data_IF_201880644695
#
_entry.id   IF_201880644695
#
_cell.length_a   1.000
_cell.length_b   1.000
_cell.length_c   1.000
_cell.angle_alpha   90.00
_cell.angle_beta   90.00
_cell.angle_gamma   90.00
#
_symmetry.space_group_name_H-M   'P 1'
#
loop_
_entity.id
_entity.type
_entity.pdbx_description
1 polymer ?
#
# COMPACT_ATOMS: atom_id res chain seq x y z
N UNK A 1 7.18 11.12 9.27
CA UNK A 1 7.52 12.10 10.34
C UNK A 1 8.16 12.63 10.37
N UNK A 2 9.16 12.46 10.08
CA UNK A 2 10.37 14.03 9.52
C UNK A 2 10.00 14.94 8.55
N UNK A 3 8.87 15.11 7.74
CA UNK A 3 8.60 16.10 7.09
C UNK A 3 7.51 16.98 7.99
N UNK A 4 6.42 16.28 8.54
CA UNK A 4 5.86 17.25 10.05
C UNK A 4 6.56 17.71 11.20
N UNK A 5 7.82 17.03 12.16
CA UNK A 5 8.47 17.41 12.50
C UNK A 5 9.48 18.61 11.94
N UNK A 6 10.06 18.47 10.83
CA UNK A 6 10.60 19.85 10.29
C UNK A 6 9.86 20.64 9.98
N UNK A 7 8.44 20.70 10.20
CA UNK A 7 7.57 22.02 9.73
C UNK A 7 7.10 21.91 8.38
N UNK A 8 7.41 21.17 7.57
CA UNK A 8 6.98 21.15 6.18
C UNK A 8 5.92 20.65 5.82
N UNK A 9 4.61 21.52 6.61
CA UNK A 9 3.17 21.05 6.73
C UNK A 9 2.29 20.24 4.77
N UNK A 10 2.92 21.20 4.00
CA UNK A 10 2.25 20.87 2.63
C UNK A 10 2.81 19.10 2.31
N UNK A 11 4.53 19.32 2.34
CA UNK A 11 4.99 17.56 2.33
C UNK A 11 4.16 16.87 3.05
N UNK A 12 4.23 16.92 4.37
CA UNK A 12 3.94 15.95 5.02
C UNK A 12 1.86 15.38 4.60
N UNK A 13 1.41 16.47 4.19
CA UNK A 13 -0.31 16.15 3.84
C UNK A 13 -0.30 15.48 2.55
N UNK A 14 0.42 15.92 1.66
CA UNK A 14 0.84 15.52 0.76
C UNK A 14 1.31 13.83 0.75
N UNK A 15 2.25 13.66 1.22
CA UNK A 15 2.79 12.24 2.10
C UNK A 15 1.48 11.51 2.31
N UNK A 16 0.41 11.65 3.76
CA UNK A 16 -0.56 11.52 4.45
C UNK A 16 -1.57 11.04 3.28
N UNK A 17 -1.87 12.00 1.76
CA UNK A 17 -3.05 11.74 1.04
C UNK A 17 -3.11 10.29 0.23
N UNK A 18 -1.64 10.08 -0.21
CA UNK A 18 -1.14 8.80 -0.98
C UNK A 18 -0.97 7.20 0.14
N UNK A 19 -0.93 7.63 1.23
CA UNK A 19 -1.10 6.49 2.42
C UNK A 19 -2.23 6.35 2.48
N UNK A 20 -3.26 7.34 2.72
CA UNK A 20 -5.08 7.48 2.54
C UNK A 20 -5.45 6.79 1.43
N UNK A 21 -4.96 6.90 0.04
CA UNK A 21 -5.66 6.32 -0.62
C UNK A 21 -5.65 4.85 -0.78
N UNK A 22 -4.16 4.56 -0.64
CA UNK A 22 -3.68 3.21 -0.44
C UNK A 22 -4.59 2.59 0.52
N UNK A 23 -4.18 2.91 2.20
CA UNK A 23 -5.17 2.70 3.33
C UNK A 23 -6.38 1.85 2.95
N UNK A 24 -7.13 3.16 2.16
CA UNK A 24 -8.56 2.50 1.40
C UNK A 24 -8.49 1.12 0.53
N UNK A 25 -7.85 0.54 0.09
CA UNK A 25 -7.83 -0.29 -0.44
C UNK A 25 -7.55 -1.30 0.13
N UNK A 26 -6.59 -0.93 1.29
CA UNK A 26 -6.37 -2.42 2.30
C UNK A 26 -7.25 -2.00 3.28
N UNK A 27 -7.89 -1.14 3.58
CA UNK A 27 -9.50 -1.39 4.68
C UNK A 27 -10.27 -2.46 3.94
N UNK A 28 -10.60 -1.83 2.45
CA UNK A 28 -11.69 -3.00 1.84
C UNK A 28 -11.56 -4.33 1.93
N UNK A 29 -10.10 -4.38 1.30
CA UNK A 29 -9.51 -5.73 0.92
C UNK A 29 -9.07 -6.51 2.03
N UNK A 30 -8.99 -5.99 3.44
CA UNK A 30 -8.51 -6.53 5.19
C UNK A 30 -6.65 -6.41 4.19
N UNK A 31 -6.27 -7.30 4.87
CA UNK A 31 -5.09 -7.98 5.05
C UNK A 31 -4.74 -8.64 3.89
N UNK A 32 -5.72 -9.35 3.30
CA UNK A 32 -5.86 -9.92 1.69
C UNK A 32 -5.02 -9.20 1.32
N UNK A 33 -5.48 -7.70 0.99
CA UNK A 33 -4.99 -6.22 0.30
C UNK A 33 -3.75 -6.12 0.33
N UNK A 34 -3.04 -6.18 1.37
CA UNK A 34 -1.70 -6.19 1.89
C UNK A 34 -1.09 -7.25 1.61
N UNK A 35 -1.19 -8.95 1.76
CA UNK A 35 -0.75 -10.07 1.03
C UNK A 35 -0.35 -9.97 -0.41
N UNK A 36 -1.49 -9.44 -1.30
CA UNK A 36 -1.26 -9.14 -2.96
C UNK A 36 -0.32 -8.08 -2.86
N UNK A 37 -0.48 -7.17 -2.05
CA UNK A 37 0.46 -5.88 -2.56
C UNK A 37 2.03 -6.70 -2.23
N UNK A 38 2.34 -6.77 -0.75
CA UNK A 38 3.37 -7.23 -0.93
C UNK A 38 4.22 -8.63 -1.63
N UNK A 39 3.11 -9.73 -1.94
CA UNK A 39 3.22 -10.73 -2.40
C UNK A 39 4.22 -10.37 -4.09
N UNK A 40 3.10 -9.42 -4.89
CA UNK A 40 3.16 -8.90 -6.31
C UNK A 40 4.62 -8.26 -6.38
N UNK A 41 4.90 -6.84 -5.38
CA UNK A 41 6.13 -6.08 -5.19
C UNK A 41 7.35 -6.44 -4.55
N UNK A 42 6.99 -7.40 -3.54
CA UNK A 42 8.54 -8.25 -3.32
C UNK A 42 8.37 -9.77 -2.91
N UNK A 43 7.66 -10.92 -3.28
CA UNK A 43 7.34 -11.87 -3.43
C UNK A 43 7.27 -12.74 -2.28
N UNK A 44 6.55 -11.49 -0.81
CA UNK A 44 6.94 -11.65 0.34
C UNK A 44 4.98 -11.67 0.99
N UNK A 45 5.71 -12.68 2.07
CA UNK A 45 3.35 -13.01 2.99
C UNK A 45 2.87 -13.85 2.59
N UNK A 46 3.00 -14.32 0.91
CA UNK A 46 2.23 -15.84 0.81
C UNK A 46 0.62 -15.47 0.84
N UNK A 47 0.18 -16.69 0.76
CA UNK A 47 -1.46 -17.12 0.77
C UNK A 47 -2.05 -16.45 1.95
N UNK A 48 -3.09 -16.27 2.25
CA UNK A 48 -3.73 -16.17 3.46
C UNK A 48 -4.11 -17.05 4.08
N UNK A 49 -4.49 -17.16 5.19
CA UNK A 49 -4.85 -18.53 6.24
C UNK A 49 -6.39 -18.40 6.41
N UNK A 50 -7.02 -19.53 5.89
CA UNK A 50 -7.86 -19.89 6.18
C UNK A 50 -9.25 -19.17 7.15
N UNK A 51 -10.35 -18.46 7.25
CA UNK A 51 -11.06 -18.78 6.10
C UNK A 51 -10.99 -17.81 5.46
N UNK A 52 -9.85 -16.59 5.27
CA UNK A 52 -9.58 -16.20 3.80
C UNK A 52 -8.64 -17.08 2.71
N UNK A 53 -9.42 -16.53 1.28
CA UNK A 53 -8.75 -16.56 0.68
C UNK A 53 -8.18 -15.32 -0.11
N UNK A 54 -6.94 -16.05 -1.41
CA UNK A 54 -6.54 -14.83 -1.90
C UNK A 54 -8.01 -14.54 -3.50
N UNK A 55 -7.92 -13.52 -3.99
CA UNK A 55 -9.34 -12.44 -4.15
C UNK A 55 -8.69 -13.15 -5.80
N UNK A 56 -9.75 -13.50 -7.18
CA UNK A 56 -9.39 -13.42 -8.42
C UNK A 56 -8.81 -12.44 -8.82
N UNK A 57 -8.01 -12.84 -9.93
CA UNK A 57 -6.65 -12.19 -10.63
C UNK A 57 -6.95 -11.02 -11.09
N UNK A 58 -8.17 -10.39 -11.18
CA UNK A 58 -8.65 -9.23 -11.76
C UNK A 58 -9.28 -7.96 -10.16
N UNK A 59 -9.57 -9.00 -9.39
CA UNK A 59 -9.58 -8.20 -8.47
C UNK A 59 -8.26 -7.84 -7.43
N UNK A 60 -7.13 -8.50 -7.59
CA UNK A 60 -5.75 -8.59 -7.21
C UNK A 60 -5.05 -7.62 -8.41
N UNK A 61 -5.44 -6.94 -9.56
CA UNK A 61 -5.12 -6.38 -10.07
C UNK A 61 -5.22 -5.10 -10.47
N UNK A 62 -7.34 -4.63 -9.46
CA UNK A 62 -7.41 -3.77 -9.26
C UNK A 62 -7.11 -2.96 -7.98
N UNK A 63 -6.80 -4.09 -6.52
CA UNK A 63 -6.02 -3.93 -5.13
C UNK A 63 -4.34 -3.54 -5.81
N UNK A 64 -3.59 -3.93 -6.34
CA UNK A 64 -2.08 -3.55 -7.14
C UNK A 64 -2.37 -1.98 -7.77
N UNK A 65 -3.49 -1.51 -8.62
CA UNK A 65 -3.50 -0.09 -9.58
C UNK A 65 -4.00 0.95 -8.09
N UNK A 66 -4.67 0.55 -6.79
CA UNK A 66 -4.77 1.21 -5.66
C UNK A 66 -3.56 1.20 -4.83
N UNK A 67 -2.97 0.39 -4.54
CA UNK A 67 -1.65 0.41 -4.17
C UNK A 67 -0.21 0.88 -4.99
N UNK A 68 -0.39 1.43 -6.04
CA UNK A 68 0.49 1.43 -7.26
C UNK A 68 1.39 2.82 -6.48
N UNK A 69 0.67 3.76 -6.70
CA UNK A 69 1.24 5.35 -5.84
C UNK A 69 1.97 5.10 -4.58
N UNK A 70 1.45 4.24 -3.59
CA UNK A 70 2.15 4.09 -2.44
C UNK A 70 3.78 3.14 -2.39
N UNK A 71 3.52 2.42 -3.56
CA UNK A 71 4.93 1.65 -3.80
C UNK A 71 6.32 2.83 -4.65
N UNK A 72 5.17 3.66 -5.06
CA UNK A 72 6.03 4.78 -5.74
C UNK A 72 7.00 5.30 -4.46
N UNK A 73 6.12 5.75 -3.86
CA UNK A 73 6.29 6.97 -2.93
C UNK A 73 7.53 6.04 -1.81
N UNK A 74 7.48 5.24 -0.99
CA UNK A 74 7.97 3.99 -0.63
C UNK A 74 9.43 3.84 -1.57
N UNK A 75 9.68 3.72 -2.73
CA UNK A 75 10.83 3.94 -3.50
C UNK A 75 11.57 5.25 -3.55
N UNK A 76 11.15 6.41 -3.84
CA UNK A 76 11.21 7.48 -3.40
C UNK A 76 12.19 7.94 -2.06
N UNK A 77 11.64 7.47 -1.17
CA UNK A 77 11.85 7.29 0.69
C UNK A 77 13.04 6.36 1.07
N UNK A 78 13.25 5.66 0.33
CA UNK A 78 14.20 4.91 0.48
C UNK A 78 15.37 4.84 -0.74
N UNK A 79 15.64 6.24 -1.45
CA UNK A 79 16.31 6.53 -2.05
C UNK A 79 17.73 7.63 -1.25
N UNK A 80 16.35 8.06 -0.10
CA UNK A 80 16.91 8.78 0.93
C UNK A 80 18.10 8.79 1.86
#
# INVERSE_FOLDING_TARGET
>A
MVAFEAGELERAREVQAVLAEADWVAIKGGFVAVKVGLNEQYGYGGQPRSPCAMPEADVQSDMMAGLSRLFELEREFQKL
#
